data_IF_252675192257
#
_entry.id   IF_252675192257
#
_cell.length_a   1.000
_cell.length_b   1.000
_cell.length_c   1.000
_cell.angle_alpha   90.00
_cell.angle_beta   90.00
_cell.angle_gamma   90.00
#
_symmetry.space_group_name_H-M   'P 1'
#
loop_
_entity.id
_entity.type
_entity.pdbx_description
1 polymer ?
#
# COMPACT_ATOMS: atom_id res chain seq x y z
N UNK A 1 -0.38 -3.09 -25.45
CA UNK A 1 0.51 -4.25 -25.75
C UNK A 1 1.85 -3.94 -25.29
N UNK A 2 2.08 -2.32 -24.61
CA UNK A 2 3.28 -1.98 -24.32
C UNK A 2 3.18 -2.11 -22.73
N UNK A 3 2.38 -2.70 -22.30
CA UNK A 3 2.09 -3.18 -20.60
C UNK A 3 2.31 -4.08 -20.58
N UNK A 4 3.24 -5.06 -21.04
CA UNK A 4 3.20 -6.32 -21.09
C UNK A 4 4.93 -6.73 -20.62
N UNK A 5 5.38 -5.81 -21.11
CA UNK A 5 6.95 -5.73 -21.08
C UNK A 5 7.71 -5.12 -20.13
N UNK A 6 7.12 -4.37 -19.26
CA UNK A 6 8.00 -3.43 -18.17
C UNK A 6 7.29 -3.68 -16.87
N UNK A 7 7.65 -4.00 -15.99
CA UNK A 7 7.40 -3.97 -14.61
C UNK A 7 6.71 -2.82 -14.02
N UNK A 8 5.71 -2.79 -13.62
CA UNK A 8 5.12 -1.56 -13.22
C UNK A 8 5.26 -1.60 -11.55
N UNK A 9 5.07 -2.41 -10.50
CA UNK A 9 5.97 -2.46 -9.49
C UNK A 9 7.55 -2.83 -9.47
N UNK A 10 8.49 -1.95 -8.83
CA UNK A 10 9.57 -1.84 -9.49
C UNK A 10 10.53 -1.86 -8.28
N UNK A 11 9.63 -1.66 -6.76
CA UNK A 11 10.54 -1.88 -5.22
C UNK A 11 9.51 -2.57 -4.21
N UNK A 12 10.10 -3.24 -3.70
CA UNK A 12 9.47 -3.77 -2.25
C UNK A 12 8.92 -2.74 -1.56
N UNK A 13 9.58 -1.84 -1.28
CA UNK A 13 8.94 -0.54 -1.29
C UNK A 13 7.89 0.21 -1.37
N UNK A 14 7.63 -0.42 -2.82
CA UNK A 14 6.22 0.56 -3.44
C UNK A 14 5.40 -0.33 -2.69
N UNK A 15 5.09 -0.06 -1.20
CA UNK A 15 3.83 -0.20 -0.55
C UNK A 15 3.55 0.38 0.57
N UNK A 16 2.49 0.59 1.10
CA UNK A 16 1.97 1.55 2.22
C UNK A 16 2.66 0.68 3.41
N UNK A 17 3.05 1.72 4.60
CA UNK A 17 4.09 1.86 5.76
C UNK A 17 3.25 0.43 6.49
N UNK A 18 2.16 0.55 6.93
CA UNK A 18 1.81 0.19 7.83
C UNK A 18 1.88 -1.44 7.50
N UNK A 19 1.65 -1.46 6.08
CA UNK A 19 2.28 -3.09 5.52
C UNK A 19 3.25 -3.54 6.50
N UNK A 20 4.35 -2.68 6.07
CA UNK A 20 5.90 -3.37 6.52
C UNK A 20 5.50 -2.95 8.19
N UNK A 21 5.10 -2.70 8.64
CA UNK A 21 4.82 -2.73 10.68
C UNK A 21 4.00 -3.77 10.52
N UNK A 22 2.99 -4.27 10.29
CA UNK A 22 2.48 -5.12 10.47
C UNK A 22 2.94 -6.26 10.14
N UNK A 23 3.75 -6.61 9.16
CA UNK A 23 4.58 -7.69 8.57
C UNK A 23 5.26 -7.90 9.58
N UNK A 24 6.35 -7.04 10.58
CA UNK A 24 7.08 -7.63 11.58
C UNK A 24 6.42 -7.90 12.99
N UNK A 25 5.65 -7.23 12.83
CA UNK A 25 5.02 -7.63 14.23
C UNK A 25 4.04 -9.13 13.67
N UNK A 26 3.84 -9.44 12.39
CA UNK A 26 3.39 -11.04 11.88
C UNK A 26 4.33 -12.09 12.08
N UNK A 27 5.45 -11.57 11.80
CA UNK A 27 6.83 -12.11 11.42
C UNK A 27 7.46 -12.59 13.17
N UNK A 28 7.26 -11.92 14.06
CA UNK A 28 7.86 -12.03 15.43
C UNK A 28 6.77 -12.75 15.85
N UNK A 29 4.82 -13.00 15.75
CA UNK A 29 4.02 -13.48 16.73
C UNK A 29 3.50 -14.37 15.29
N UNK A 30 3.13 -14.02 14.82
CA UNK A 30 2.00 -15.10 13.67
C UNK A 30 2.84 -15.62 12.29
N UNK A 31 4.42 -15.60 12.34
CA UNK A 31 5.14 -15.89 10.97
C UNK A 31 4.00 -17.03 10.36
N UNK A 32 3.77 -18.42 10.79
CA UNK A 32 3.16 -19.34 9.89
C UNK A 32 2.00 -19.26 9.69
N UNK A 33 0.97 -18.92 10.71
CA UNK A 33 -0.11 -18.70 10.22
C UNK A 33 -0.58 -18.74 8.64
N UNK A 34 -1.38 -19.36 8.32
CA UNK A 34 -2.06 -19.90 7.25
C UNK A 34 -3.17 -18.65 7.13
N UNK A 35 -2.60 -17.72 6.04
CA UNK A 35 -4.41 -17.13 5.71
C UNK A 35 -4.70 -17.33 3.94
N UNK A 36 -5.85 -16.61 4.00
CA UNK A 36 -6.44 -16.22 2.14
C UNK A 36 -6.94 -15.15 2.87
N UNK A 37 -6.41 -14.18 1.46
CA UNK A 37 -7.14 -13.00 1.16
C UNK A 37 -7.93 -12.85 -0.31
N UNK A 38 -8.80 -12.32 -0.29
CA UNK A 38 -9.62 -12.27 -1.85
C UNK A 38 -9.91 -10.51 -2.04
N UNK A 39 -9.88 -10.70 -3.47
CA UNK A 39 -9.71 -9.26 -4.07
C UNK A 39 -11.11 -9.22 -4.49
N UNK A 40 -12.21 -8.30 -3.80
CA UNK A 40 -13.54 -7.73 -4.29
C UNK A 40 -13.70 -6.65 -4.89
N UNK A 41 -14.08 -6.79 -5.97
CA UNK A 41 -14.25 -5.63 -7.08
C UNK A 41 -15.26 -4.88 -6.35
N UNK A 42 -15.91 -3.70 -5.83
CA UNK A 42 -17.33 -3.57 -4.72
C UNK A 42 -17.94 -2.57 -6.50
N UNK A 43 -17.51 -2.54 -7.49
CA UNK A 43 -18.44 -2.00 -8.56
C UNK A 43 -18.71 -3.14 -9.41
N UNK A 44 -19.67 -2.95 -10.37
CA UNK A 44 -19.83 -4.17 -11.62
C UNK A 44 -19.18 -3.88 -12.48
N UNK A 45 -17.63 -3.93 -12.46
CA UNK A 45 -16.78 -3.62 -13.59
C UNK A 45 -16.33 -4.79 -14.03
N UNK A 46 -16.21 -4.82 -15.45
CA UNK A 46 -15.77 -6.22 -15.66
C UNK A 46 -14.20 -6.67 -15.91
N UNK A 47 -13.87 -6.59 -15.19
CA UNK A 47 -12.39 -6.57 -15.17
C UNK A 47 -11.35 -7.91 -15.68
N UNK A 48 -12.07 -9.18 -15.92
CA UNK A 48 -11.26 -10.00 -16.74
C UNK A 48 -10.66 -9.87 -17.83
N UNK A 49 -10.92 -8.81 -18.38
CA UNK A 49 -9.99 -8.74 -20.08
C UNK A 49 -8.28 -8.54 -19.21
N UNK A 50 -8.19 -7.85 -18.01
CA UNK A 50 -6.67 -7.85 -17.92
C UNK A 50 -6.33 -8.70 -17.00
N UNK A 51 -6.80 -10.11 -16.88
CA UNK A 51 -6.18 -11.08 -15.71
C UNK A 51 -5.33 -11.35 -16.48
N UNK A 52 -4.98 -11.76 -17.96
CA UNK A 52 -3.55 -12.37 -18.53
C UNK A 52 -2.47 -11.17 -18.33
N UNK A 53 -2.70 -9.94 -18.29
CA UNK A 53 -1.86 -8.72 -18.02
C UNK A 53 -1.73 -8.60 -16.51
N UNK A 54 -2.18 -8.51 -15.83
CA UNK A 54 -2.19 -9.07 -14.24
C UNK A 54 -0.95 -10.04 -13.84
N UNK A 55 -1.74 -11.51 -14.53
CA UNK A 55 -0.64 -12.21 -14.07
C UNK A 55 0.56 -12.37 -14.46
N UNK A 56 1.18 -11.84 -15.38
CA UNK A 56 2.02 -11.29 -16.27
C UNK A 56 2.72 -10.15 -15.28
N UNK A 57 2.48 -8.70 -14.81
CA UNK A 57 2.81 -8.54 -13.91
C UNK A 57 3.06 -9.23 -13.08
N UNK A 58 2.45 -10.37 -11.87
CA UNK A 58 2.17 -10.63 -10.92
C UNK A 58 4.02 -11.59 -10.78
N UNK A 59 3.86 -12.30 -11.94
CA UNK A 59 4.82 -13.03 -12.31
C UNK A 59 6.20 -12.09 -12.10
N UNK A 60 6.67 -11.24 -12.77
CA UNK A 60 8.04 -10.00 -12.45
C UNK A 60 8.11 -9.75 -11.15
N UNK A 61 7.15 -9.72 -10.18
CA UNK A 61 7.65 -9.60 -8.86
C UNK A 61 7.89 -10.75 -8.54
N UNK A 62 8.45 -11.60 -8.80
CA UNK A 62 9.46 -12.89 -8.06
C UNK A 62 10.43 -12.25 -8.32
N UNK A 63 11.04 -11.42 -8.83
CA UNK A 63 12.52 -10.76 -9.39
C UNK A 63 13.15 -9.38 -8.31
N UNK A 64 11.42 -8.91 -7.83
CA UNK A 64 11.75 -7.77 -6.79
C UNK A 64 12.85 -8.05 -5.41
N UNK A 65 13.92 -7.55 -4.92
CA UNK A 65 14.43 -7.61 -4.10
C UNK A 65 14.76 -6.05 -3.51
N UNK A 66 15.11 -6.52 -2.10
CA UNK A 66 15.55 -4.90 -1.27
C UNK A 66 16.48 -4.74 -1.45
N UNK A 67 17.22 -3.28 -1.92
CA UNK A 67 18.71 -3.08 -2.31
C UNK A 67 19.06 -2.40 -0.85
N UNK A 68 20.23 -1.97 -1.08
CA UNK A 68 21.40 -1.96 -0.32
C UNK A 68 20.96 -0.74 0.83
N UNK A 69 20.46 0.11 -0.18
CA UNK A 69 19.58 1.69 -0.70
C UNK A 69 18.36 1.75 0.69
N UNK A 70 17.65 0.72 0.19
CA UNK A 70 16.18 0.89 1.00
C UNK A 70 16.46 0.07 2.07
N UNK A 71 17.52 -0.97 2.40
CA UNK A 71 18.06 -1.59 3.71
C UNK A 71 18.35 -0.60 4.55
N UNK A 72 19.27 0.03 4.06
CA UNK A 72 19.69 0.89 4.81
C UNK A 72 18.27 2.27 5.39
N UNK A 73 17.86 2.84 4.64
CA UNK A 73 16.81 3.29 4.73
C UNK A 73 15.94 3.47 5.62
N UNK A 74 15.26 1.40 5.96
CA UNK A 74 14.49 1.41 6.87
C UNK A 74 15.24 0.75 8.04
N UNK A 75 16.36 0.81 7.81
CA UNK A 75 17.16 0.27 9.02
C UNK A 75 17.60 1.71 10.03
N UNK A 76 17.35 2.97 9.13
CA UNK A 76 17.08 4.31 10.06
C UNK A 76 16.30 4.59 10.53
N UNK A 77 15.20 4.04 10.69
CA UNK A 77 13.86 4.34 11.29
C UNK A 77 13.63 3.41 12.79
N UNK A 78 13.39 3.78 13.63
CA UNK A 78 13.73 3.47 15.04
C UNK A 78 12.89 2.32 15.07
N UNK A 79 11.82 1.78 14.69
CA UNK A 79 10.55 0.86 14.91
C UNK A 79 10.76 -0.20 14.23
N UNK A 80 11.72 -0.33 13.43
CA UNK A 80 12.23 -2.13 12.56
C UNK A 80 13.43 -2.50 13.35
N UNK A 81 13.38 -3.68 13.61
CA UNK A 81 13.77 -4.25 14.31
C UNK A 81 15.15 -5.59 13.30
N UNK A 82 16.11 -5.57 13.76
CA UNK A 82 17.37 -5.75 12.95
C UNK A 82 17.14 -7.19 12.71
N UNK A 83 16.47 -8.09 13.27
CA UNK A 83 16.70 -9.47 12.94
C UNK A 83 15.06 -9.43 11.88
N UNK A 84 14.17 -8.81 12.17
CA UNK A 84 12.90 -8.51 10.84
C UNK A 84 13.88 -8.48 9.25
N UNK A 85 14.42 -7.47 9.77
CA UNK A 85 15.25 -6.37 8.48
C UNK A 85 16.37 -7.63 7.85
N UNK A 86 16.91 -8.42 8.27
CA UNK A 86 17.50 -9.33 7.90
C UNK A 86 16.58 -10.45 7.28
N UNK A 87 15.52 -11.02 7.65
CA UNK A 87 14.55 -11.59 7.32
C UNK A 87 14.17 -11.29 6.02
N UNK A 88 13.80 -9.77 5.85
CA UNK A 88 12.95 -9.21 4.92
C UNK A 88 14.26 -9.16 3.97
N UNK A 89 15.66 -8.49 3.91
CA UNK A 89 16.24 -8.44 2.45
C UNK A 89 16.35 -10.03 1.87
N UNK A 90 15.86 -10.91 2.42
CA UNK A 90 15.88 -12.16 1.75
C UNK A 90 14.44 -12.75 1.38
N UNK A 91 13.54 -11.47 1.59
CA UNK A 91 11.90 -11.68 1.13
C UNK A 91 12.01 -12.15 -0.25
N UNK A 92 10.84 -12.51 -0.79
CA UNK A 92 10.84 -12.86 -2.23
C UNK A 92 9.32 -12.38 -2.61
N UNK A 93 8.69 -11.93 -3.48
CA UNK A 93 7.58 -12.47 -4.03
C UNK A 93 7.20 -14.09 -4.83
N UNK A 94 5.67 -14.35 -4.04
CA UNK A 94 5.74 -16.13 -4.69
C UNK A 94 4.64 -15.83 -5.69
N UNK A 95 5.05 -15.92 -6.65
CA UNK A 95 3.60 -15.79 -7.86
C UNK A 95 3.03 -16.99 -7.91
N UNK A 96 2.98 -17.83 -7.29
CA UNK A 96 2.48 -19.44 -6.91
C UNK A 96 0.85 -19.30 -5.70
N UNK A 97 1.55 -18.16 -4.99
CA UNK A 97 0.40 -17.78 -4.06
C UNK A 97 -0.99 -17.04 -4.44
N UNK A 98 -0.64 -16.48 -5.90
CA UNK A 98 -1.41 -15.74 -6.24
C UNK A 98 -2.41 -16.25 -7.31
N UNK A 99 -3.51 -16.56 -7.20
CA UNK A 99 -4.65 -17.47 -8.04
C UNK A 99 -5.36 -16.26 -8.94
N UNK A 100 -5.22 -15.89 -10.02
CA UNK A 100 -6.20 -14.95 -10.95
C UNK A 100 -7.46 -15.82 -12.08
N UNK A 101 -8.50 -15.49 -11.71
CA UNK A 101 -9.46 -16.24 -12.69
C UNK A 101 -10.29 -15.17 -13.06
N UNK A 102 -11.28 -15.19 -14.14
CA UNK A 102 -12.21 -14.95 -14.65
C UNK A 102 -13.36 -15.46 -14.39
N UNK A 103 -14.59 -14.83 -14.04
CA UNK A 103 -16.33 -15.36 -13.88
C UNK A 103 -16.32 -15.73 -14.89
N UNK A 104 -17.37 -16.08 -15.32
CA UNK A 104 -18.86 -16.03 -16.92
C UNK A 104 -19.14 -14.63 -17.01
N UNK A 105 -19.18 -13.85 -15.77
CA UNK A 105 -19.90 -12.75 -16.20
C UNK A 105 -18.43 -11.22 -16.53
N UNK A 106 -17.33 -12.60 -16.62
CA UNK A 106 -16.28 -11.47 -16.95
C UNK A 106 -15.81 -10.20 -15.35
N UNK A 107 -15.91 -10.69 -14.33
CA UNK A 107 -15.26 -10.52 -13.37
C UNK A 107 -14.09 -10.76 -12.89
N UNK A 108 -13.24 -10.42 -12.28
CA UNK A 108 -11.80 -10.51 -12.02
C UNK A 108 -11.74 -11.10 -10.46
N UNK A 109 -11.27 -12.52 -10.69
CA UNK A 109 -11.10 -13.17 -9.35
C UNK A 109 -9.88 -12.93 -8.77
N UNK A 110 -9.07 -12.44 -7.49
CA UNK A 110 -7.75 -12.73 -7.20
C UNK A 110 -7.66 -13.65 -5.51
N UNK A 111 -7.24 -14.50 -5.59
CA UNK A 111 -7.42 -15.33 -4.07
C UNK A 111 -5.57 -15.48 -3.65
N UNK A 112 -5.04 -15.09 -2.68
CA UNK A 112 -3.73 -15.61 -2.34
C UNK A 112 -4.02 -15.87 -1.06
N UNK A 113 -3.10 -17.00 -0.83
CA UNK A 113 -2.90 -18.56 -0.11
C UNK A 113 -1.46 -18.34 0.29
N UNK A 114 -1.06 -18.49 1.68
CA UNK A 114 -0.20 -18.59 1.96
C UNK A 114 0.29 -18.46 3.60
N UNK A 115 1.57 -18.67 4.15
CA UNK A 115 1.93 -17.94 5.24
C UNK A 115 1.51 -16.16 5.25
N UNK A 116 0.77 -15.97 6.23
CA UNK A 116 0.64 -14.34 7.03
C UNK A 116 1.58 -13.60 6.71
N UNK A 117 3.02 -13.80 7.27
CA UNK A 117 4.15 -12.85 6.62
C UNK A 117 4.62 -12.61 5.18
N UNK A 118 3.98 -13.99 4.93
CA UNK A 118 4.17 -13.43 3.26
C UNK A 118 2.82 -12.96 2.19
N UNK A 119 1.56 -13.57 2.81
CA UNK A 119 0.57 -12.81 1.85
C UNK A 119 0.07 -11.10 2.20
N UNK A 120 0.53 -10.70 3.82
CA UNK A 120 0.64 -9.66 4.08
C UNK A 120 0.72 -8.49 2.93
N UNK A 121 2.31 -8.53 2.41
CA UNK A 121 2.40 -7.49 1.44
C UNK A 121 1.72 -7.30 0.39
N UNK A 122 0.76 -8.61 -0.38
CA UNK A 122 0.73 -8.99 -1.80
C UNK A 122 -0.44 -7.85 -1.95
N UNK A 123 -1.19 -7.15 -0.99
CA UNK A 123 -2.48 -6.41 -1.17
C UNK A 123 -2.13 -5.02 -1.55
N UNK A 124 -1.38 -4.39 -1.27
CA UNK A 124 -1.05 -3.37 -2.05
C UNK A 124 -0.95 -3.14 -3.08
N UNK A 125 0.63 -3.67 -3.29
CA UNK A 125 1.19 -3.67 -4.64
C UNK A 125 -0.47 -4.61 -5.66
N UNK A 126 -0.60 -5.21 -5.19
CA UNK A 126 -2.13 -6.11 -6.13
C UNK A 126 -2.86 -5.30 -6.61
N UNK A 127 -3.65 -3.76 -6.01
CA UNK A 127 -4.14 -3.35 -5.93
C UNK A 127 -4.22 -2.17 -6.73
N UNK A 128 -2.31 -1.97 -6.22
CA UNK A 128 -1.97 -1.02 -7.41
C UNK A 128 -1.63 -1.15 -8.92
N UNK A 129 -1.00 -2.35 -9.34
CA UNK A 129 -1.38 -2.87 -10.46
C UNK A 129 -2.98 -3.20 -10.94
N UNK A 130 -3.98 -3.31 -10.30
CA UNK A 130 -4.81 -3.79 -11.20
C UNK A 130 -5.47 -2.33 -11.77
N UNK A 131 -5.48 -1.24 -10.63
CA UNK A 131 -5.72 -0.13 -10.67
C UNK A 131 -4.99 0.79 -12.45
N UNK A 132 -3.74 0.69 -11.61
CA UNK A 132 -2.77 0.75 -12.88
C UNK A 132 -3.04 0.64 -14.08
N UNK A 133 -3.37 -0.96 -14.52
CA UNK A 133 -3.68 -1.85 -15.49
C UNK A 133 -4.63 -1.12 -16.48
N UNK A 134 -5.85 -1.00 -15.49
CA UNK A 134 -7.37 -0.71 -16.10
C UNK A 134 -7.33 1.20 -16.24
N UNK A 135 -6.59 1.72 -15.70
CA UNK A 135 -6.29 3.17 -15.99
C UNK A 135 -5.77 3.41 -17.22
N UNK A 136 -4.53 2.92 -17.72
CA UNK A 136 -3.82 3.52 -18.61
C UNK A 136 -4.51 2.43 -19.99
N UNK A 137 -5.18 1.19 -19.70
CA UNK A 137 -5.81 0.99 -20.65
C UNK A 137 -7.30 2.01 -21.18
N UNK A 138 -7.63 2.29 -20.20
CA UNK A 138 -9.24 3.29 -20.55
C UNK A 138 -8.91 4.15 -20.47
N UNK A 139 -7.81 5.35 -19.89
CA UNK A 139 -7.07 6.84 -20.21
C UNK A 139 -5.82 6.85 -20.33
N UNK A 140 -5.37 6.26 -21.77
CA UNK A 140 -4.13 6.18 -22.19
C UNK A 140 -3.40 7.77 -22.45
N UNK A 141 -4.43 8.73 -22.88
CA UNK A 141 -3.95 10.31 -23.21
C UNK A 141 -3.94 10.68 -22.02
N UNK A 142 -4.14 10.69 -20.38
CA UNK A 142 -3.75 11.45 -19.58
C UNK A 142 -2.27 10.94 -19.09
N UNK A 143 -1.44 12.48 -18.90
CA UNK A 143 -0.39 12.27 -18.11
C UNK A 143 -0.23 12.74 -17.08
N UNK A 144 1.34 12.52 -16.47
CA UNK A 144 1.42 13.21 -15.16
C UNK A 144 1.17 14.46 -14.58
N UNK A 145 1.68 15.24 -16.26
CA UNK A 145 1.07 16.90 -16.41
C UNK A 145 -0.19 17.27 -16.19
N UNK A 146 -1.51 16.66 -16.39
CA UNK A 146 -2.61 16.53 -16.70
C UNK A 146 -3.43 16.56 -15.42
N UNK A 147 -1.92 15.22 -14.26
CA UNK A 147 -2.77 15.07 -13.50
C UNK A 147 -2.10 16.66 -11.86
N UNK A 148 -1.22 17.09 -12.60
CA UNK A 148 -0.23 18.36 -11.57
C UNK A 148 -1.35 19.58 -11.82
N UNK A 149 -2.14 19.86 -13.22
CA UNK A 149 -2.53 21.10 -13.40
C UNK A 149 -3.81 20.83 -12.90
N UNK A 150 -4.68 19.41 -12.50
CA UNK A 150 -5.79 19.15 -11.74
C UNK A 150 -5.87 19.70 -10.64
N UNK A 151 -4.90 19.15 -9.66
CA UNK A 151 -4.34 19.29 -8.36
C UNK A 151 -4.37 20.59 -7.83
N UNK A 152 -3.42 21.29 -8.58
CA UNK A 152 -3.58 22.38 -8.83
C UNK A 152 -4.81 23.34 -8.49
N UNK A 153 -5.78 23.13 -9.50
CA UNK A 153 -7.14 23.59 -9.48
C UNK A 153 -7.69 23.41 -8.29
N UNK A 154 -7.29 21.70 -7.43
CA UNK A 154 -8.51 21.30 -6.78
C UNK A 154 -7.87 22.34 -5.23
N UNK A 155 -6.36 22.50 -5.43
CA UNK A 155 -6.17 23.31 -4.20
C UNK A 155 -6.25 24.77 -4.36
N UNK A 156 -6.71 25.15 -5.27
CA UNK A 156 -7.19 26.75 -5.28
C UNK A 156 -8.26 26.79 -5.24
N UNK A 157 -9.11 25.95 -4.97
CA UNK A 157 -10.64 25.40 -4.22
C UNK A 157 -10.71 25.25 -3.25
N UNK A 158 -9.56 24.17 -2.47
CA UNK A 158 -9.78 24.22 -0.94
C UNK A 158 -9.42 25.67 -0.56
N UNK A 159 -8.41 26.38 -1.05
CA UNK A 159 -8.02 27.67 0.04
C UNK A 159 -9.13 28.67 -0.20
N UNK A 160 -9.66 28.62 -1.68
CA UNK A 160 -11.17 29.40 -1.73
C UNK A 160 -12.39 29.04 -0.99
N UNK A 161 -12.47 27.76 -0.42
CA UNK A 161 -13.80 27.36 -0.19
C UNK A 161 -13.18 27.66 1.65
N UNK A 162 -12.01 27.24 1.84
CA UNK A 162 -11.52 27.62 3.18
C UNK A 162 -11.89 28.91 3.91
N UNK A 163 -11.58 29.97 3.05
CA UNK A 163 -11.49 31.75 3.36
C UNK A 163 -12.49 31.88 3.16
N UNK A 164 -13.81 31.28 2.77
CA UNK A 164 -15.11 31.62 2.17
C UNK A 164 -16.24 31.30 3.77
N UNK A 165 -15.27 29.99 4.20
CA UNK A 165 -16.36 29.25 5.38
C UNK A 165 -15.49 29.66 6.85
N UNK A 166 -14.72 30.82 6.50
CA UNK A 166 -13.48 31.35 7.40
C UNK A 166 -12.96 30.27 8.09
N UNK A 167 -12.53 29.06 7.60
CA UNK A 167 -11.79 27.49 7.93
C UNK A 167 -9.79 27.81 8.73
N UNK A 168 -9.94 27.78 9.83
CA UNK A 168 -8.31 27.97 10.13
C UNK A 168 -7.84 26.47 9.64
N UNK A 169 -6.89 26.85 8.77
CA UNK A 169 -5.85 25.71 8.30
C UNK A 169 -4.57 25.68 9.40
N UNK A 170 -4.55 26.29 10.26
CA UNK A 170 -3.43 25.94 11.05
C UNK A 170 -2.67 24.86 11.11
N UNK A 171 -3.99 23.53 11.94
CA UNK A 171 -4.07 22.52 12.40
C UNK A 171 -4.07 21.73 11.52
N UNK A 172 -4.48 22.18 10.12
CA UNK A 172 -4.75 21.21 8.85
C UNK A 172 -3.56 20.07 8.13
N UNK A 173 -3.73 18.65 8.38
CA UNK A 173 -2.96 17.72 7.76
C UNK A 173 -2.93 17.06 7.11
N UNK A 174 -2.45 17.55 5.44
CA UNK A 174 -2.86 16.43 4.63
C UNK A 174 -1.53 15.10 4.56
N UNK A 175 -2.17 13.73 4.48
CA UNK A 175 -1.41 12.72 4.56
C UNK A 175 -1.31 11.89 2.74
N UNK A 176 -0.76 11.83 1.99
CA UNK A 176 -0.82 10.57 0.77
C UNK A 176 -1.28 8.74 1.31
N UNK A 177 -2.31 8.75 0.74
CA UNK A 177 -2.57 7.57 1.00
C UNK A 177 -3.10 6.44 -0.35
N UNK A 178 -2.52 7.48 -1.51
CA UNK A 178 -3.06 7.06 -2.97
C UNK A 178 -2.72 5.65 -3.70
N UNK A 179 -1.42 4.79 -2.50
CA UNK A 179 -1.19 3.90 -3.85
C UNK A 179 -1.83 2.74 -4.19
N UNK A 180 -2.81 2.43 -3.19
CA UNK A 180 -3.90 1.17 -4.10
C UNK A 180 -4.71 1.74 -4.94
N UNK A 181 -5.02 3.29 -5.03
CA UNK A 181 -5.86 3.53 -6.05
C UNK A 181 -5.47 4.42 -7.16
N UNK A 182 -3.98 4.24 -7.00
CA UNK A 182 -3.18 5.02 -8.32
C UNK A 182 -3.45 5.36 -9.65
N UNK A 183 -3.68 6.39 -10.36
CA UNK A 183 -3.95 6.27 -11.82
C UNK A 183 -2.44 5.25 -12.49
N UNK A 184 -1.52 5.66 -12.17
CA UNK A 184 0.05 5.19 -12.42
C UNK A 184 1.17 5.88 -11.01
N UNK A 185 1.96 4.60 -11.46
CA UNK A 185 3.57 5.11 -10.63
C UNK A 185 3.53 6.74 -10.84
N UNK A 186 3.93 7.66 -12.28
CA UNK A 186 4.31 8.24 -12.84
C UNK A 186 3.09 9.77 -12.06
N UNK A 187 2.09 9.21 -12.55
CA UNK A 187 1.00 10.32 -11.81
C UNK A 187 0.95 10.44 -10.10
N UNK A 188 1.13 9.37 -9.56
CA UNK A 188 0.88 8.93 -7.85
C UNK A 188 2.26 10.05 -7.27
N UNK A 189 3.52 9.89 -8.80
CA UNK A 189 4.50 10.64 -8.06
C UNK A 189 4.37 11.81 -8.74
N UNK A 190 4.53 12.49 -9.64
CA UNK A 190 4.08 13.78 -9.73
C UNK A 190 2.88 14.47 -8.76
N UNK A 191 1.50 13.87 -8.43
CA UNK A 191 1.09 14.90 -7.33
C UNK A 191 1.75 14.80 -5.82
N UNK A 192 2.52 13.48 -5.57
CA UNK A 192 3.33 13.57 -4.37
C UNK A 192 4.06 14.52 -4.45
N UNK A 193 4.95 14.75 -5.28
CA UNK A 193 6.15 15.96 -4.82
C UNK A 193 5.25 17.50 -5.45
N UNK A 194 4.39 17.67 -6.22
CA UNK A 194 3.56 18.64 -5.99
C UNK A 194 3.34 19.11 -5.08
N UNK A 195 2.52 18.23 -4.21
CA UNK A 195 2.22 18.40 -2.67
C UNK A 195 3.07 19.21 -1.97
N UNK A 196 4.33 18.41 -1.90
CA UNK A 196 5.63 18.05 -0.91
C UNK A 196 6.09 19.56 -1.36
N UNK A 197 6.33 20.29 -2.76
CA UNK A 197 6.55 21.42 -3.02
C UNK A 197 5.97 23.03 -2.83
N UNK A 198 4.53 22.20 -2.73
CA UNK A 198 3.60 23.59 -3.35
C UNK A 198 2.35 23.72 -2.45
N UNK A 199 2.56 22.37 -1.23
CA UNK A 199 1.00 22.46 -0.08
C UNK A 199 1.83 22.15 0.99
N UNK A 200 2.01 23.28 1.96
CA UNK A 200 2.67 23.47 3.58
C UNK A 200 2.24 22.12 4.26
N UNK A 201 1.11 22.02 4.03
CA UNK A 201 0.04 21.02 5.33
C UNK A 201 0.57 19.64 4.67
N UNK A 202 1.12 19.24 3.73
CA UNK A 202 1.67 17.68 3.38
C UNK A 202 2.87 17.51 4.45
N UNK A 203 2.04 16.21 5.19
CA UNK A 203 3.05 15.78 6.30
C UNK A 203 3.79 14.50 6.01
N UNK A 204 3.41 13.95 5.05
CA UNK A 204 3.98 12.32 4.50
C UNK A 204 3.21 12.07 3.82
N UNK A 205 3.47 10.36 3.18
CA UNK A 205 3.03 9.65 2.91
C UNK A 205 2.97 8.47 3.25
N UNK A 206 1.85 7.53 2.93
CA UNK A 206 2.15 6.33 3.26
C UNK A 206 3.40 5.30 2.52
N UNK A 207 3.66 5.46 1.40
CA UNK A 207 4.16 4.60 0.01
C UNK A 207 5.57 4.93 0.51
N UNK A 208 6.46 3.66 0.90
CA UNK A 208 7.59 3.70 1.24
C UNK A 208 8.61 4.02 0.58
N UNK A 209 8.63 3.75 -0.44
CA UNK A 209 9.40 4.12 -1.78
C UNK A 209 8.99 5.53 -2.45
N UNK A 210 8.16 6.34 -1.69
CA UNK A 210 7.74 7.92 -1.92
C UNK A 210 8.57 8.39 -0.55
N UNK A 211 8.56 7.83 0.76
CA UNK A 211 8.63 8.49 1.55
C UNK A 211 10.59 8.42 1.31
N UNK A 212 11.14 7.59 0.94
CA UNK A 212 12.49 6.94 0.94
C UNK A 212 12.79 8.42 -0.19
N UNK A 213 12.39 8.34 -1.41
CA UNK A 213 13.08 9.35 -2.93
C UNK A 213 12.71 10.21 -1.99
N UNK A 214 11.77 10.72 -1.60
CA UNK A 214 11.46 12.39 -1.44
C UNK A 214 11.58 12.57 0.10
N UNK A 215 12.05 12.24 0.66
CA UNK A 215 12.45 12.78 1.99
C UNK A 215 11.11 13.12 2.93
N UNK A 216 10.32 12.15 2.72
CA UNK A 216 8.63 12.88 3.36
C UNK A 216 8.93 11.96 4.74
N UNK A 217 7.91 11.71 5.68
CA UNK A 217 7.63 11.17 6.42
C UNK A 217 6.99 9.70 6.01
N UNK A 218 7.28 8.56 6.72
CA UNK A 218 6.26 7.63 6.20
C UNK A 218 4.91 7.53 7.51
N UNK A 219 4.40 7.27 6.73
CA UNK A 219 2.63 7.64 7.53
C UNK A 219 1.82 6.22 7.53
N UNK A 220 1.44 6.37 8.74
CA UNK A 220 0.57 4.92 9.07
C UNK A 220 0.94 3.81 9.75
N UNK A 221 0.10 3.51 10.85
CA UNK A 221 0.54 2.14 11.67
C UNK A 221 0.09 0.67 11.30
N UNK A 222 -1.07 0.25 11.56
CA UNK A 222 -1.99 -0.35 11.11
C UNK A 222 -3.31 -0.38 10.77
N UNK A 223 -3.81 -1.33 9.73
CA UNK A 223 -4.75 -1.40 9.22
C UNK A 223 -5.94 -2.58 9.66
N UNK A 224 -7.39 -2.48 8.96
CA UNK A 224 -8.23 -3.72 8.96
C UNK A 224 -7.70 -4.83 8.74
N UNK A 225 -6.78 -5.42 8.27
CA UNK A 225 -6.32 -6.62 8.34
C UNK A 225 -5.73 -7.43 9.51
N UNK A 226 -5.22 -6.52 10.53
CA UNK A 226 -5.06 -6.66 12.02
C UNK A 226 -5.60 -7.09 12.72
N UNK A 227 -6.72 -5.91 13.26
CA UNK A 227 -7.82 -6.40 13.80
C UNK A 227 -8.58 -7.62 13.18
N UNK A 228 -9.34 -8.03 12.15
CA UNK A 228 -9.79 -8.64 11.06
C UNK A 228 -9.29 -10.66 11.12
N UNK A 229 -7.51 -10.41 11.11
CA UNK A 229 -6.88 -11.65 11.51
C UNK A 229 -7.15 -11.93 13.08
N UNK A 230 -6.97 -11.04 14.18
CA UNK A 230 -6.89 -11.16 15.31
C UNK A 230 -8.70 -11.69 15.55
N UNK A 231 -9.51 -11.48 14.83
CA UNK A 231 -11.09 -11.91 15.57
C UNK A 231 -11.15 -13.57 14.45
N UNK A 232 -10.63 -13.89 14.25
CA UNK A 232 -9.93 -15.46 13.66
C UNK A 232 -8.61 -15.95 14.85
N UNK A 233 -7.80 -15.50 14.88
CA UNK A 233 -6.76 -16.27 15.94
C UNK A 233 -6.90 -15.64 17.38
N UNK A 234 -7.82 -15.15 17.42
CA UNK A 234 -8.21 -15.35 18.77
C UNK A 234 -8.92 -16.34 19.75
N UNK A 235 -8.61 -16.79 21.03
CA UNK A 235 -9.74 -17.74 21.76
C UNK A 235 -10.98 -17.46 21.61
N UNK A 236 -10.92 -16.14 22.17
CA UNK A 236 -12.61 -15.69 22.19
C UNK A 236 -12.64 -14.07 21.42
N UNK A 237 -13.50 -14.56 20.67
CA UNK A 237 -13.78 -13.09 19.47
C UNK A 237 -13.99 -11.73 20.51
N UNK A 238 -14.92 -11.87 22.20
CA UNK A 238 -14.93 -10.57 22.64
C UNK A 238 -13.56 -10.08 23.01
N UNK A 239 -12.26 -10.44 23.01
CA UNK A 239 -11.24 -10.54 23.58
C UNK A 239 -10.43 -9.84 22.13
N UNK A 240 -10.82 -10.16 21.04
CA UNK A 240 -9.77 -9.82 19.71
C UNK A 240 -9.46 -8.68 19.62
N UNK A 241 -10.06 -7.74 19.74
CA UNK A 241 -9.26 -6.22 19.86
C UNK A 241 -8.58 -5.90 20.93
N UNK A 242 -8.84 -5.92 21.55
CA UNK A 242 -7.66 -6.33 23.26
C UNK A 242 -6.65 -7.06 22.74
N UNK A 243 -6.21 -8.40 22.16
CA UNK A 243 -5.52 -9.30 21.82
C UNK A 243 -4.48 -8.43 20.80
N UNK A 244 -5.22 -7.94 19.88
CA UNK A 244 -4.63 -7.12 18.57
C UNK A 244 -3.89 -6.18 19.13
N UNK A 245 -4.31 -5.26 20.11
CA UNK A 245 -3.87 -3.91 20.69
C UNK A 245 -2.59 -4.79 21.55
N UNK A 246 -2.97 -5.57 22.03
CA UNK A 246 -1.61 -5.84 23.19
C UNK A 246 -0.52 -6.42 22.81
N UNK A 247 -0.80 -7.37 21.21
CA UNK A 247 0.20 -7.86 20.20
C UNK A 247 0.80 -6.47 19.89
N UNK A 248 0.25 -5.49 19.35
CA UNK A 248 1.10 -4.17 18.68
C UNK A 248 1.52 -3.66 20.03
N UNK A 249 1.01 -3.42 21.25
CA UNK A 249 2.01 -2.86 22.15
C UNK A 249 3.25 -3.82 22.68
N UNK A 250 3.39 -4.77 22.14
CA UNK A 250 4.61 -6.10 22.63
C UNK A 250 5.45 -6.13 21.76
N UNK A 251 5.39 -5.20 20.48
CA UNK A 251 6.05 -5.66 19.33
C UNK A 251 6.39 -3.75 19.03
N UNK A 252 5.79 -2.69 19.53
CA UNK A 252 5.86 -1.25 19.40
C UNK A 252 5.65 -0.65 20.46
N UNK A 253 6.51 -0.66 21.82
CA UNK A 253 5.62 -0.44 23.32
C UNK A 253 6.12 1.20 23.39
N UNK A 254 6.75 1.71 22.48
CA UNK A 254 6.71 3.22 22.94
C UNK A 254 6.53 4.16 21.10
N UNK A 255 6.06 3.58 20.29
CA UNK A 255 6.43 4.11 18.60
C UNK A 255 4.71 3.00 17.98
N UNK A 256 4.14 3.58 17.05
CA UNK A 256 2.97 3.48 16.08
C UNK A 256 2.03 3.67 16.99
N UNK A 257 1.81 4.19 17.79
CA UNK A 257 0.72 4.39 19.30
C UNK A 257 -0.86 4.82 18.62
N UNK A 258 -0.49 5.05 16.75
CA UNK A 258 -2.17 5.13 16.57
C UNK A 258 -2.72 3.85 16.13
N UNK A 259 -3.67 3.38 16.67
CA UNK A 259 -4.81 2.24 16.06
C UNK A 259 -5.71 3.33 15.59
N UNK A 260 -6.05 2.08 14.49
CA UNK A 260 -7.62 2.25 13.36
C UNK A 260 -8.24 1.62 14.63
N UNK A 261 -9.39 2.44 14.87
CA UNK A 261 -10.61 1.81 15.52
C UNK A 261 -11.80 1.87 14.28
#
# INVERSE_FOLDING_TARGET
>A
MILDATPIITSLLDTDAYKLHMQQAVYHHYSDIPVVAEFRCRSDERLGEYATTLRHQVDMMADLSLTNEEFGYLQSLPFFKNDYLQWFKHFRFKPEQVHIATTADNQLTIKITGPWREVILWEVPLLALVSEIVHRARSPQITADDAVIQLRKLIDIFYRDAAEQHIDLADFKLMDFGTRRRFSYDVQRAIVDELKNHFPYLIGTSNYHFAERMQLAPVGTQAHEWFQAHQQISPELANSQRAALQSWLDEYPDQLGIALT
#
